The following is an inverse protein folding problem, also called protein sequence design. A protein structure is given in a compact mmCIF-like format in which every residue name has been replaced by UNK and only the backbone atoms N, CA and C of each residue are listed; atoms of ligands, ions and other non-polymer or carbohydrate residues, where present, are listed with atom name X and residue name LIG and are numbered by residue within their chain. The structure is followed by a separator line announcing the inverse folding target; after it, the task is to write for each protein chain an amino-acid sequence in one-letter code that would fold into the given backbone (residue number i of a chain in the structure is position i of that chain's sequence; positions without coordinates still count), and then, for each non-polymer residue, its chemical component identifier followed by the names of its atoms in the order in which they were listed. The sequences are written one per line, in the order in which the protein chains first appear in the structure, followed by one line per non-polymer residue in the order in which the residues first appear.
data_IF_616488220951
#
_entry.id   IF_616488220951
#
_cell.length_a   1.000
_cell.length_b   1.000
_cell.length_c   1.000
_cell.angle_alpha   90.00
_cell.angle_beta   90.00
_cell.angle_gamma   90.00
#
_symmetry.space_group_name_H-M   'P 1'
#
loop_
_entity.id
_entity.type
_entity.pdbx_description
1 polymer ?
#
# COMPACT_ATOMS: atom_id res chain seq x y z
N UNK A 1 42.24 19.37 32.75
CA UNK A 1 41.70 18.05 32.93
C UNK A 1 41.64 17.58 31.88
N UNK A 2 42.38 16.72 31.15
CA UNK A 2 42.73 16.02 29.32
C UNK A 2 41.79 14.74 29.45
N UNK A 3 40.44 14.44 28.84
CA UNK A 3 39.81 13.45 29.20
C UNK A 3 40.36 12.81 27.36
N UNK A 4 41.07 11.61 27.66
CA UNK A 4 40.84 11.19 26.64
C UNK A 4 39.80 10.13 26.23
N UNK A 5 39.51 10.17 24.99
CA UNK A 5 38.39 9.39 24.12
C UNK A 5 39.22 7.94 23.26
N UNK A 6 39.35 7.03 24.30
CA UNK A 6 39.35 5.76 24.00
C UNK A 6 38.38 5.12 22.26
N UNK A 7 38.86 5.25 21.30
CA UNK A 7 38.57 4.69 20.19
C UNK A 7 38.70 2.97 20.11
N UNK A 8 37.85 2.18 20.17
CA UNK A 8 37.69 0.73 20.68
C UNK A 8 37.08 0.65 18.54
N UNK A 9 38.22 0.15 17.90
CA UNK A 9 37.90 -0.61 16.61
C UNK A 9 37.59 -1.78 16.61
N UNK A 10 36.36 -1.95 16.61
CA UNK A 10 35.64 -3.70 16.43
C UNK A 10 35.64 -3.75 15.06
N UNK A 11 36.93 -4.04 14.12
CA UNK A 11 36.96 -4.90 12.90
C UNK A 11 35.77 -6.28 13.22
N UNK A 12 35.08 -6.20 12.64
CA UNK A 12 34.12 -7.71 12.34
C UNK A 12 34.45 -8.75 11.23
N UNK A 13 34.80 -9.53 11.06
CA UNK A 13 35.48 -10.52 10.00
C UNK A 13 33.95 -10.98 9.07
N UNK A 14 33.45 -10.59 8.34
CA UNK A 14 32.48 -11.68 7.62
C UNK A 14 33.08 -12.60 7.19
N UNK A 15 33.20 -13.84 7.87
CA UNK A 15 33.37 -15.53 7.25
C UNK A 15 32.31 -15.36 6.05
N UNK A 16 33.05 -15.74 4.76
CA UNK A 16 31.82 -15.76 3.71
C UNK A 16 31.82 -17.52 3.56
N UNK A 17 30.88 -18.14 4.43
CA UNK A 17 30.18 -19.71 4.39
C UNK A 17 29.89 -19.63 2.79
N UNK A 18 30.87 -20.58 2.24
CA UNK A 18 30.19 -21.39 0.88
C UNK A 18 29.24 -22.32 0.77
N UNK A 19 27.86 -21.42 0.46
CA UNK A 19 26.86 -22.72 0.21
C UNK A 19 27.46 -23.50 -0.73
N UNK A 20 27.89 -24.78 -0.91
CA UNK A 20 27.55 -25.70 -2.03
C UNK A 20 26.63 -26.16 -2.55
N UNK A 21 25.59 -26.06 -2.94
CA UNK A 21 24.31 -26.89 -3.24
C UNK A 21 24.23 -28.19 -3.82
N UNK A 22 23.92 -29.32 -3.28
CA UNK A 22 23.81 -30.74 -3.24
C UNK A 22 23.02 -30.92 -4.44
N UNK A 23 23.43 -30.75 -5.87
CA UNK A 23 22.12 -31.42 -7.16
C UNK A 23 22.05 -32.97 -6.18
N UNK A 24 20.93 -33.72 -5.62
CA UNK A 24 20.06 -34.91 -5.43
C UNK A 24 19.26 -34.58 -6.69
N UNK A 25 19.33 -35.58 -7.76
CA UNK A 25 19.02 -36.17 -9.07
C UNK A 25 17.88 -37.63 -8.56
N UNK A 26 16.94 -37.27 -7.87
CA UNK A 26 16.29 -37.98 -7.65
C UNK A 26 14.98 -38.34 -9.14
N UNK A 27 15.38 -39.74 -9.23
CA UNK A 27 14.87 -40.54 -10.35
C UNK A 27 13.73 -41.38 -10.24
N UNK A 28 12.22 -40.79 -9.79
CA UNK A 28 11.36 -41.31 -9.90
C UNK A 28 10.16 -41.38 -10.92
N UNK A 29 10.86 -41.96 -12.16
CA UNK A 29 9.80 -41.79 -12.81
C UNK A 29 9.33 -42.97 -13.10
N UNK A 30 7.48 -43.25 -13.15
CA UNK A 30 6.98 -44.37 -12.92
C UNK A 30 5.66 -44.74 -12.54
N UNK A 31 4.93 -43.41 -12.15
CA UNK A 31 3.78 -43.45 -11.52
C UNK A 31 2.64 -41.44 -11.84
N UNK A 32 3.44 -41.20 -12.56
CA UNK A 32 2.80 -39.58 -12.62
C UNK A 32 2.78 -39.27 -13.94
N UNK A 33 2.54 -40.05 -14.94
CA UNK A 33 2.13 -39.78 -16.52
C UNK A 33 1.06 -40.41 -17.16
N UNK A 34 -0.08 -40.41 -15.86
CA UNK A 34 -1.41 -40.62 -16.60
C UNK A 34 -2.65 -39.48 -15.86
N UNK A 35 -1.95 -38.43 -15.08
CA UNK A 35 -2.89 -37.98 -14.57
C UNK A 35 -2.66 -36.41 -14.64
N UNK A 36 -1.73 -36.45 -15.59
CA UNK A 36 -1.06 -34.84 -16.30
C UNK A 36 -1.85 -34.56 -17.39
N UNK A 37 -2.35 -35.71 -18.25
CA UNK A 37 -3.53 -35.26 -19.43
C UNK A 37 -4.84 -35.16 -19.27
N UNK A 38 -5.25 -35.20 -17.83
CA UNK A 38 -6.57 -34.96 -17.73
C UNK A 38 -6.81 -33.12 -17.07
N UNK A 39 -5.57 -32.44 -16.47
CA UNK A 39 -5.69 -31.64 -15.47
C UNK A 39 -5.64 -30.28 -17.10
N UNK A 40 -5.18 -30.68 -17.92
CA UNK A 40 -4.32 -29.68 -19.18
C UNK A 40 -5.70 -28.86 -19.85
N UNK A 41 -7.32 -29.53 -19.35
CA UNK A 41 -8.26 -29.01 -20.02
C UNK A 41 -9.31 -27.63 -19.53
N UNK A 42 -9.36 -28.30 -18.13
CA UNK A 42 -9.80 -26.83 -17.17
C UNK A 42 -9.10 -25.50 -17.31
N UNK A 43 -9.82 -24.66 -18.34
CA UNK A 43 -9.46 -23.49 -18.16
C UNK A 43 -10.42 -22.86 -16.67
N UNK A 44 -10.09 -23.13 -15.55
CA UNK A 44 -11.00 -22.69 -14.37
C UNK A 44 -10.94 -21.05 -14.19
N UNK A 45 -12.09 -20.44 -14.19
CA UNK A 45 -12.08 -19.53 -13.87
C UNK A 45 -11.72 -19.06 -12.33
N UNK A 46 -11.89 -19.89 -11.42
CA UNK A 46 -11.94 -20.32 -9.80
C UNK A 46 -11.23 -21.36 -9.34
N UNK A 47 -10.35 -21.56 -8.29
CA UNK A 47 -9.81 -22.00 -7.36
C UNK A 47 -10.46 -23.21 -6.42
N UNK A 48 -11.66 -22.63 -5.86
CA UNK A 48 -12.72 -23.28 -4.70
C UNK A 48 -14.08 -23.05 -5.13
N UNK A 49 -14.85 -24.46 -4.80
CA UNK A 49 -16.13 -24.09 -5.15
C UNK A 49 -16.78 -22.54 -4.15
N UNK A 50 -18.14 -22.28 -4.44
CA UNK A 50 -18.64 -21.08 -3.37
C UNK A 50 -18.04 -19.63 -4.23
N UNK A 51 -18.74 -18.36 -3.01
CA UNK A 51 -19.23 -17.11 -4.15
C UNK A 51 -17.50 -16.84 -4.17
N UNK A 52 -16.90 -15.85 -4.56
CA UNK A 52 -15.85 -14.98 -5.29
C UNK A 52 -16.05 -13.71 -5.82
N UNK A 53 -15.23 -12.56 -5.42
CA UNK A 53 -14.75 -11.45 -5.98
C UNK A 53 -13.64 -11.10 -6.93
N UNK A 54 -14.31 -10.75 -8.24
CA UNK A 54 -13.35 -10.39 -9.29
C UNK A 54 -13.49 -9.09 -9.72
N UNK A 55 -12.56 -7.97 -9.44
CA UNK A 55 -13.18 -6.38 -9.19
C UNK A 55 -14.72 -6.10 -8.91
N UNK A 56 -15.39 -5.54 -8.79
CA UNK A 56 -16.62 -5.17 -8.85
C UNK A 56 -18.10 -6.24 -8.79
N UNK A 57 -17.39 -7.52 -9.47
CA UNK A 57 -18.33 -8.54 -10.18
C UNK A 57 -18.10 -9.70 -8.90
N UNK A 58 -19.08 -9.99 -8.26
CA UNK A 58 -19.46 -11.53 -7.69
C UNK A 58 -19.85 -12.48 -8.37
N UNK A 59 -19.28 -13.59 -8.08
CA UNK A 59 -19.31 -14.36 -9.32
C UNK A 59 -19.25 -15.92 -8.52
N UNK A 60 -20.18 -17.06 -9.11
CA UNK A 60 -20.61 -18.35 -8.33
C UNK A 60 -19.38 -19.25 -8.92
N UNK A 61 -18.79 -19.89 -7.96
CA UNK A 61 -17.67 -21.44 -8.40
C UNK A 61 -18.29 -22.18 -8.23
N UNK A 62 -18.53 -22.93 -9.03
CA UNK A 62 -19.44 -24.54 -9.04
C UNK A 62 -18.94 -25.50 -9.66
N UNK A 63 -18.97 -26.84 -9.88
CA UNK A 63 -18.28 -27.73 -10.54
C UNK A 63 -18.81 -28.05 -11.67
N UNK A 64 -18.63 -28.29 -12.91
CA UNK A 64 -19.34 -28.26 -13.95
C UNK A 64 -20.01 -29.47 -14.49
N UNK A 65 -20.77 -30.20 -14.27
CA UNK A 65 -21.17 -31.80 -14.06
C UNK A 65 -20.38 -32.86 -13.62
N UNK A 66 -19.56 -33.69 -14.14
CA UNK A 66 -19.09 -34.92 -13.86
C UNK A 66 -17.40 -34.67 -13.64
N UNK A 67 -16.96 -33.34 -14.49
CA UNK A 67 -15.84 -32.46 -15.00
C UNK A 67 -15.15 -32.65 -13.39
N UNK A 68 -13.92 -32.65 -13.10
CA UNK A 68 -13.27 -31.97 -12.12
C UNK A 68 -12.82 -30.58 -12.15
N UNK A 69 -13.40 -29.93 -13.31
CA UNK A 69 -13.25 -28.72 -13.49
C UNK A 69 -14.03 -27.96 -12.77
N UNK A 70 -13.62 -26.61 -12.62
CA UNK A 70 -14.73 -25.35 -11.84
C UNK A 70 -14.84 -24.36 -12.83
N UNK A 71 -15.92 -24.10 -13.13
CA UNK A 71 -16.83 -23.03 -13.65
C UNK A 71 -17.42 -21.68 -12.94
N UNK A 72 -16.98 -20.34 -13.55
CA UNK A 72 -17.65 -19.42 -12.86
C UNK A 72 -18.68 -18.71 -13.21
N UNK A 73 -20.11 -18.37 -12.36
CA UNK A 73 -21.50 -17.95 -13.14
C UNK A 73 -21.12 -16.77 -12.37
N UNK A 74 -20.93 -15.68 -13.37
CA UNK A 74 -21.56 -14.37 -12.62
C UNK A 74 -23.20 -14.31 -12.56
N UNK A 75 -22.96 -13.82 -10.90
CA UNK A 75 -24.03 -13.35 -9.91
C UNK A 75 -24.64 -12.19 -10.13
N UNK A 76 -23.80 -10.86 -9.76
CA UNK A 76 -24.25 -9.64 -9.63
C UNK A 76 -22.90 -8.72 -9.81
N UNK A 77 -23.03 -7.55 -11.24
CA UNK A 77 -21.86 -6.69 -11.05
C UNK A 77 -22.62 -5.86 -9.66
N UNK A 78 -21.78 -5.17 -8.77
CA UNK A 78 -21.66 -4.56 -7.63
C UNK A 78 -21.60 -2.67 -8.29
N UNK A 79 -22.59 -2.01 -7.82
CA UNK A 79 -22.30 -0.13 -8.29
C UNK A 79 -21.47 0.03 -7.60
N UNK A 80 -20.75 1.01 -8.27
CA UNK A 80 -19.64 2.19 -7.74
C UNK A 80 -19.75 2.71 -6.24
N UNK A 81 -20.67 2.64 -5.83
CA UNK A 81 -20.79 3.04 -4.46
C UNK A 81 -21.00 1.60 -3.48
N UNK A 82 -20.45 0.53 -4.14
CA UNK A 82 -20.62 -1.57 -3.39
C UNK A 82 -19.45 -2.18 -3.60
N UNK A 83 -19.18 -2.44 -2.57
CA UNK A 83 -17.88 -3.31 -2.71
C UNK A 83 -18.08 -4.08 -2.52
N UNK A 84 -17.66 -5.37 -4.02
CA UNK A 84 -17.98 -6.85 -3.74
C UNK A 84 -17.38 -7.69 -2.24
N UNK A 85 -18.36 -8.49 -1.89
CA UNK A 85 -18.07 -9.20 -0.74
C UNK A 85 -18.41 -11.10 -1.29
N UNK A 86 -18.26 -11.49 -0.34
CA UNK A 86 -18.49 -12.97 -0.61
C UNK A 86 -20.11 -13.34 -0.25
N UNK A 87 -21.04 -12.71 0.50
CA UNK A 87 -21.74 -12.72 0.82
C UNK A 87 -22.84 -11.62 -0.04
N UNK A 88 -22.50 -11.12 -0.73
CA UNK A 88 -23.42 -10.13 -2.14
C UNK A 88 -21.94 -8.90 -2.44
N UNK A 89 -22.75 -7.84 -2.95
CA UNK A 89 -22.48 -6.64 -2.97
C UNK A 89 -22.81 -5.34 -1.48
N UNK A 90 -22.17 -5.05 -0.77
CA UNK A 90 -22.29 -4.40 0.08
C UNK A 90 -21.76 -2.99 -0.08
N UNK A 91 -23.09 -2.03 0.73
CA UNK A 91 -22.45 -0.34 0.32
C UNK A 91 -20.73 -0.25 1.10
N UNK A 92 -20.10 0.77 -0.15
CA UNK A 92 -18.68 0.93 0.74
C UNK A 92 -19.11 2.22 1.70
N UNK A 93 -18.79 1.82 2.95
CA UNK A 93 -18.50 2.88 3.93
C UNK A 93 -17.80 4.20 3.45
N UNK A 94 -17.97 4.87 2.92
CA UNK A 94 -17.10 6.52 2.94
C UNK A 94 -17.03 6.53 3.48
N UNK A 95 -15.48 7.04 4.38
CA UNK A 95 -15.12 7.40 5.28
C UNK A 95 -15.53 8.90 6.03
N UNK A 96 -16.45 8.80 6.69
CA UNK A 96 -16.46 10.30 7.59
C UNK A 96 -15.62 11.43 7.40
N UNK A 97 -14.65 11.91 6.62
CA UNK A 97 -13.42 12.66 6.69
C UNK A 97 -13.40 14.28 7.40
N UNK A 98 -13.13 14.24 8.29
CA UNK A 98 -12.69 15.81 8.83
C UNK A 98 -11.64 16.30 8.08
N UNK A 99 -11.58 17.75 8.69
CA UNK A 99 -10.29 18.40 8.18
C UNK A 99 -9.51 19.15 9.26
N UNK A 100 -9.58 18.57 10.03
CA UNK A 100 -9.51 19.51 11.59
C UNK A 100 -7.84 19.02 12.50
N UNK A 101 -7.29 18.03 11.61
CA UNK A 101 -5.94 18.00 11.62
C UNK A 101 -4.70 18.82 11.44
N UNK A 102 -4.18 19.24 11.27
CA UNK A 102 -3.52 20.54 11.32
C UNK A 102 -1.67 19.62 11.16
N UNK A 103 -1.40 19.86 9.88
CA UNK A 103 0.02 19.84 9.06
C UNK A 103 1.20 19.69 9.66
N UNK A 104 1.39 21.17 10.72
CA UNK A 104 1.89 21.60 12.14
C UNK A 104 2.26 19.98 12.72
N UNK A 105 1.45 18.73 13.11
CA UNK A 105 0.91 17.92 13.84
C UNK A 105 1.79 16.78 13.30
N UNK A 106 2.07 16.76 12.36
CA UNK A 106 3.26 15.82 11.45
C UNK A 106 4.42 15.69 12.17
N UNK A 107 5.08 14.63 12.50
CA UNK A 107 4.64 13.29 12.68
C UNK A 107 3.75 12.45 13.60
N UNK A 108 3.53 13.39 14.21
CA UNK A 108 2.54 13.02 15.90
C UNK A 108 1.59 11.67 15.25
N UNK A 109 0.84 12.01 14.60
CA UNK A 109 -0.37 11.13 14.79
C UNK A 109 -0.09 9.60 14.31
N UNK A 110 1.36 9.71 13.10
CA UNK A 110 1.76 8.65 13.07
C UNK A 110 3.04 7.62 13.65
N UNK A 111 3.02 8.62 15.29
CA UNK A 111 4.25 7.87 16.58
C UNK A 111 3.99 8.75 17.52
N UNK A 112 4.01 7.05 17.98
CA UNK A 112 3.23 7.29 19.56
C UNK A 112 4.10 6.48 20.55
N UNK A 113 4.73 7.01 21.76
CA UNK A 113 5.52 6.13 23.15
C UNK A 113 6.79 5.70 21.91
N UNK A 114 7.56 7.11 21.04
CA UNK A 114 8.38 6.57 19.89
C UNK A 114 8.27 4.89 19.19
N UNK A 115 7.25 4.72 18.89
CA UNK A 115 6.69 3.59 18.30
C UNK A 115 5.87 3.86 16.98
N UNK A 116 5.43 3.24 16.08
CA UNK A 116 4.62 3.51 15.02
C UNK A 116 2.90 3.30 15.56
N UNK A 117 2.57 4.08 15.30
CA UNK A 117 0.94 4.12 15.68
C UNK A 117 0.12 3.69 14.96
N UNK A 118 -0.47 2.60 14.90
CA UNK A 118 -1.41 2.01 13.70
C UNK A 118 -1.21 2.17 12.45
N UNK A 119 0.36 1.83 12.39
CA UNK A 119 0.63 2.72 10.98
C UNK A 119 0.81 2.00 9.45
N UNK A 120 0.35 2.74 8.14
CA UNK A 120 0.47 1.74 7.37
C UNK A 120 1.28 2.75 6.01
N UNK A 121 2.07 2.69 5.58
CA UNK A 121 2.71 3.45 4.41
C UNK A 121 1.99 2.53 3.03
N UNK A 122 1.62 3.10 1.92
CA UNK A 122 1.39 2.37 0.84
C UNK A 122 1.48 3.43 -0.06
N UNK A 123 1.82 2.74 -0.76
CA UNK A 123 2.12 2.71 -2.58
C UNK A 123 1.21 2.01 -3.87
N UNK A 124 1.55 3.05 -4.48
CA UNK A 124 0.64 1.85 -5.78
C UNK A 124 1.25 0.77 -6.18
N UNK A 125 0.55 0.06 -7.01
CA UNK A 125 0.96 -1.75 -7.32
C UNK A 125 1.15 -0.94 -8.26
N UNK A 126 0.75 -0.11 -9.05
CA UNK A 126 1.14 0.13 -10.37
C UNK A 126 1.77 1.57 -11.10
N UNK A 127 2.52 1.98 -9.53
CA UNK A 127 2.93 3.38 -9.04
C UNK A 127 4.24 3.76 -9.62
N UNK A 128 4.82 4.90 -9.82
CA UNK A 128 5.73 5.22 -10.64
C UNK A 128 6.88 5.29 -9.39
N UNK A 129 8.23 4.75 -9.58
CA UNK A 129 9.41 4.69 -8.94
C UNK A 129 9.77 5.73 -8.04
N UNK A 130 9.02 7.09 -8.34
CA UNK A 130 9.23 8.10 -7.41
C UNK A 130 8.26 7.72 -5.88
N UNK A 131 7.58 6.57 -6.34
CA UNK A 131 6.37 6.89 -5.08
C UNK A 131 7.29 5.73 -3.95
N UNK A 132 8.01 5.19 -4.46
CA UNK A 132 8.98 4.19 -3.65
C UNK A 132 9.73 4.59 -3.40
N UNK A 133 10.52 5.96 -3.84
CA UNK A 133 11.60 6.71 -3.19
C UNK A 133 10.99 7.55 -2.09
N UNK A 134 9.75 8.21 -2.39
CA UNK A 134 8.91 9.00 -1.17
C UNK A 134 8.76 8.11 -0.12
N UNK A 135 8.54 6.99 -0.37
CA UNK A 135 8.22 6.09 0.86
C UNK A 135 9.34 6.00 2.03
N UNK A 136 10.52 5.55 0.96
CA UNK A 136 11.89 5.36 2.03
C UNK A 136 12.38 6.75 2.08
N UNK A 137 12.28 7.87 1.79
CA UNK A 137 12.43 9.05 2.31
C UNK A 137 11.55 9.88 3.84
N UNK A 138 10.11 9.16 3.70
CA UNK A 138 9.15 9.32 4.63
C UNK A 138 9.97 9.01 5.84
N UNK A 139 10.12 7.08 5.40
CA UNK A 139 10.47 6.51 6.55
C UNK A 139 11.84 6.54 7.04
N UNK A 140 12.68 7.39 6.38
CA UNK A 140 14.54 7.45 6.83
C UNK A 140 14.07 8.90 7.46
N UNK A 141 12.68 9.59 7.40
CA UNK A 141 12.25 11.04 8.16
C UNK A 141 11.81 10.83 9.34
N UNK A 142 11.44 9.53 9.86
CA UNK A 142 10.62 8.98 10.83
C UNK A 142 11.70 8.39 11.24
N UNK A 143 12.58 7.46 11.45
CA UNK A 143 13.33 6.96 11.85
C UNK A 143 13.93 7.44 12.96
N UNK A 144 14.51 8.24 13.15
CA UNK A 144 14.62 9.50 14.54
C UNK A 144 13.98 9.04 15.89
N UNK A 145 12.44 9.13 15.75
CA UNK A 145 11.38 9.00 16.39
C UNK A 145 11.33 7.97 17.07
N UNK A 146 11.56 7.08 16.47
CA UNK A 146 11.01 5.50 16.73
C UNK A 146 12.39 4.11 17.20
N UNK A 147 12.10 3.38 18.48
CA UNK A 147 12.57 2.58 18.30
C UNK A 147 12.18 1.54 18.03
N UNK A 148 11.89 1.64 16.56
CA UNK A 148 11.45 -0.22 16.21
C UNK A 148 12.30 0.23 14.77
N UNK A 149 11.99 -0.95 14.01
CA UNK A 149 12.35 -1.00 12.74
C UNK A 149 11.13 -0.94 11.93
N UNK A 150 11.39 0.02 10.98
CA UNK A 150 9.96 0.23 10.11
C UNK A 150 9.49 -0.93 9.47
N UNK A 151 8.05 -1.01 9.25
CA UNK A 151 7.39 -1.65 8.73
C UNK A 151 7.14 -1.62 7.09
N UNK A 152 7.40 -3.09 6.70
CA UNK A 152 7.67 -2.90 5.00
C UNK A 152 6.36 -1.87 4.05
N UNK A 153 6.40 -1.14 3.16
CA UNK A 153 5.59 -0.07 2.47
C UNK A 153 4.49 -1.48 2.14
N UNK A 154 3.14 -0.87 1.89
CA UNK A 154 2.54 -2.21 1.59
C UNK A 154 2.27 -1.13 0.63
N UNK A 155 1.36 -2.21 -1.25
CA UNK A 155 0.79 -1.58 -2.06
C UNK A 155 -0.38 -2.05 -1.94
N UNK A 156 -1.37 -1.29 -3.17
CA UNK A 156 -2.67 -1.20 -3.32
C UNK A 156 -3.47 -2.59 -3.18
N UNK A 157 -2.60 -3.54 -3.68
CA UNK A 157 -2.97 -4.89 -3.84
C UNK A 157 -3.04 -5.87 -2.42
N UNK A 158 -2.22 -5.40 -1.58
CA UNK A 158 -2.00 -6.30 -0.22
C UNK A 158 -2.79 -5.22 1.16
N UNK A 159 -3.57 -4.06 0.57
CA UNK A 159 -4.65 -3.80 1.35
C UNK A 159 -5.67 -2.90 0.77
N UNK A 160 -6.86 -3.37 1.25
CA UNK A 160 -8.19 -2.98 0.55
C UNK A 160 -9.16 -2.37 1.28
N UNK A 161 -8.87 -1.84 2.64
CA UNK A 161 -9.25 -0.19 3.56
C UNK A 161 -8.33 0.21 4.23
N UNK A 162 -8.30 1.53 4.33
CA UNK A 162 -7.54 1.90 5.33
C UNK A 162 -7.94 2.53 6.34
N UNK A 163 -9.26 1.22 6.92
CA UNK A 163 -10.29 1.51 8.04
C UNK A 163 -9.14 0.93 9.37
N UNK A 164 -9.15 1.80 10.61
CA UNK A 164 -8.47 1.12 11.81
C UNK A 164 -7.21 1.15 11.58
N UNK A 165 -6.61 2.16 10.85
CA UNK A 165 -5.13 2.81 10.55
C UNK A 165 -4.65 4.05 10.59
N UNK A 166 -3.41 4.69 10.93
CA UNK A 166 -2.66 5.50 10.94
C UNK A 166 -2.35 5.42 9.44
N UNK A 167 -2.80 5.90 8.37
CA UNK A 167 -2.33 5.60 6.75
C UNK A 167 -1.52 6.90 6.23
N UNK A 168 -0.60 6.88 5.41
CA UNK A 168 0.60 7.54 4.50
C UNK A 168 0.32 7.17 3.33
N UNK A 169 -0.77 7.76 2.28
CA UNK A 169 -1.10 7.27 1.17
C UNK A 169 -0.38 7.74 0.21
N UNK A 170 0.48 7.26 -0.43
CA UNK A 170 1.64 7.93 -1.81
C UNK A 170 1.13 7.28 -3.22
N UNK A 171 0.92 8.62 -3.89
CA UNK A 171 0.14 8.31 -5.35
C UNK A 171 -0.55 9.29 -5.74
N UNK A 172 -1.00 9.18 -7.09
CA UNK A 172 -2.16 9.74 -7.54
C UNK A 172 -3.60 9.45 -7.89
N UNK A 173 -4.65 9.82 -7.40
CA UNK A 173 -6.07 9.10 -7.74
C UNK A 173 -5.88 7.91 -8.62
N UNK A 174 -5.66 8.11 -10.11
CA UNK A 174 -5.58 7.56 -11.23
C UNK A 174 -4.19 6.51 -10.73
N UNK A 175 -3.30 5.91 -10.05
CA UNK A 175 -3.12 5.23 -9.64
C UNK A 175 -3.00 4.22 -8.75
N UNK A 176 -3.40 5.41 -7.69
CA UNK A 176 -3.84 4.93 -6.28
C UNK A 176 -4.99 4.60 -5.92
N UNK A 177 -6.09 3.60 -5.75
CA UNK A 177 -7.85 3.43 -5.66
C UNK A 177 -8.00 3.77 -4.26
N UNK A 178 -6.94 3.56 -3.12
CA UNK A 178 -7.28 4.14 -1.94
C UNK A 178 -7.46 6.14 -1.69
N UNK A 179 -6.55 6.78 -2.53
CA UNK A 179 -6.48 8.03 -2.91
C UNK A 179 -7.86 7.72 -3.46
N UNK A 180 -7.97 8.02 -4.38
CA UNK A 180 -9.23 7.58 -5.41
C UNK A 180 -10.42 7.81 -4.06
N UNK A 181 -10.63 6.56 -3.38
CA UNK A 181 -11.44 6.51 -2.41
C UNK A 181 -11.74 7.45 -1.16
N UNK A 182 -10.74 8.15 -0.78
CA UNK A 182 -10.56 8.98 0.58
C UNK A 182 -10.48 10.10 -0.28
N UNK A 183 -10.51 10.65 -1.57
CA UNK A 183 -11.22 12.14 -2.36
C UNK A 183 -12.52 11.81 -3.25
N UNK A 184 -13.01 10.56 -2.90
CA UNK A 184 -14.68 10.47 -3.71
C UNK A 184 -14.12 10.66 -5.33
N UNK A 185 -13.47 10.21 -5.66
CA UNK A 185 -13.13 10.54 -6.97
C UNK A 185 -12.74 9.17 -7.50
N UNK A 186 -13.70 9.29 -8.90
CA UNK A 186 -13.48 8.10 -10.01
C UNK A 186 -12.10 7.51 -10.37
N UNK A 187 -12.00 6.24 -9.82
CA UNK A 187 -10.89 5.56 -9.84
C UNK A 187 -10.34 5.13 -11.51
N UNK A 188 -8.91 5.42 -12.50
CA UNK A 188 -8.75 5.51 -13.77
C UNK A 188 -9.79 6.38 -14.33
N UNK A 189 -10.47 7.02 -14.22
CA UNK A 189 -10.98 8.34 -14.85
C UNK A 189 -10.22 9.14 -15.73
N UNK A 190 -10.46 9.57 -17.01
CA UNK A 190 -9.49 10.62 -17.34
C UNK A 190 -8.93 12.04 -16.97
N UNK A 191 -9.42 12.09 -15.69
CA UNK A 191 -9.74 14.03 -14.77
C UNK A 191 -9.65 13.30 -13.45
N UNK A 192 -8.71 11.83 -13.16
CA UNK A 192 -8.38 11.65 -11.48
C UNK A 192 -7.18 12.58 -11.23
N UNK A 193 -6.73 13.18 -11.70
CA UNK A 193 -4.90 14.01 -11.09
C UNK A 193 -5.67 15.44 -12.05
N UNK A 194 -7.49 15.99 -12.31
CA UNK A 194 -6.82 17.36 -12.72
C UNK A 194 -7.15 18.35 -11.68
N UNK A 195 -6.83 18.11 -10.45
CA UNK A 195 -6.57 18.87 -9.61
C UNK A 195 -5.12 19.35 -8.81
N UNK A 196 -4.27 18.48 -9.47
CA UNK A 196 -2.77 18.25 -9.43
C UNK A 196 -1.97 19.46 -11.11
N UNK A 197 -1.55 20.22 -10.39
CA UNK A 197 -0.83 20.68 -11.89
C UNK A 197 0.24 20.38 -12.19
N UNK A 198 1.27 20.26 -12.61
CA UNK A 198 2.50 20.04 -13.33
C UNK A 198 3.26 20.35 -12.17
N UNK A 199 4.02 19.87 -12.31
CA UNK A 199 5.15 20.85 -11.35
C UNK A 199 4.69 20.65 -9.65
N UNK A 200 3.64 20.73 -9.02
CA UNK A 200 2.79 20.65 -8.04
C UNK A 200 3.34 19.12 -7.55
N UNK A 201 3.31 19.18 -6.07
CA UNK A 201 2.94 18.20 -4.83
C UNK A 201 2.35 18.55 -4.19
N UNK A 202 0.95 18.20 -3.60
CA UNK A 202 0.07 18.34 -2.62
C UNK A 202 -0.02 17.48 -1.42
N UNK A 203 -0.28 17.78 -0.28
CA UNK A 203 0.31 17.11 0.80
C UNK A 203 -1.19 17.83 1.44
N UNK A 204 -1.93 15.98 1.90
CA UNK A 204 -3.51 16.86 2.43
C UNK A 204 -3.56 15.60 3.72
N UNK A 205 -4.09 16.34 4.97
CA UNK A 205 -4.40 15.02 6.63
C UNK A 205 -5.84 15.77 6.50
N UNK A 206 -6.04 13.97 6.55
CA UNK A 206 -7.46 13.68 7.92
C UNK A 206 -7.77 12.97 8.42
N UNK A 207 -8.68 13.19 8.90
CA UNK A 207 -8.87 12.32 9.93
C UNK A 207 -10.38 11.56 9.83
N UNK A 208 -10.35 10.34 10.23
CA UNK A 208 -11.67 9.21 9.89
C UNK A 208 -12.28 9.84 11.37
N UNK A 209 -13.64 10.43 11.24
CA UNK A 209 -14.30 10.43 11.84
C UNK A 209 -15.12 9.12 12.59
N UNK A 210 -14.98 8.15 11.94
CA UNK A 210 -15.29 6.89 12.47
C UNK A 210 -14.62 5.72 13.10
N UNK A 211 -13.15 6.20 13.58
CA UNK A 211 -12.14 5.25 14.27
C UNK A 211 -10.92 6.34 14.65
N UNK A 212 -11.16 7.51 14.40
CA UNK A 212 -9.85 8.40 15.11
C UNK A 212 -8.46 8.54 14.81
N UNK A 213 -8.80 7.62 12.87
CA UNK A 213 -6.99 7.47 12.53
C UNK A 213 -7.25 8.93 11.61
N UNK A 214 -5.57 9.11 11.41
CA UNK A 214 -5.40 9.92 10.49
C UNK A 214 -4.57 9.56 8.97
N UNK A 215 -5.23 10.35 8.20
CA UNK A 215 -5.12 9.98 6.56
C UNK A 215 -4.03 10.88 5.83
N UNK A 216 -2.78 11.13 5.59
CA UNK A 216 -1.79 11.81 5.08
C UNK A 216 -1.92 11.48 3.16
N UNK A 217 -2.05 12.22 2.81
CA UNK A 217 -2.04 11.77 1.12
C UNK A 217 -1.17 12.78 0.87
N UNK A 218 0.07 11.62 0.08
CA UNK A 218 0.94 12.17 -0.86
C UNK A 218 0.52 12.43 -2.57
N UNK A 219 0.46 13.32 -3.01
CA UNK A 219 -0.19 13.41 -4.24
C UNK A 219 1.08 14.37 -5.12
N UNK A 220 1.27 13.15 -6.48
CA UNK A 220 2.28 14.23 -7.43
C UNK A 220 2.10 13.49 -8.83
N UNK A 221 1.95 14.07 -9.84
CA UNK A 221 2.25 13.54 -11.26
C UNK A 221 3.24 12.92 -11.92
N UNK A 222 4.49 13.23 -11.31
CA UNK A 222 5.54 12.88 -11.96
C UNK A 222 6.68 12.21 -10.54
N UNK A 223 7.87 11.55 -10.94
CA UNK A 223 8.59 10.97 -10.79
C UNK A 223 9.58 12.14 -9.55
N UNK A 224 9.60 13.02 -10.33
CA UNK A 224 10.52 13.95 -10.05
C UNK A 224 9.69 15.20 -8.50
N UNK A 225 8.68 15.35 -8.80
CA UNK A 225 7.63 15.97 -7.62
C UNK A 225 7.59 14.91 -6.54
N UNK A 226 7.26 13.81 -6.78
CA UNK A 226 6.87 12.83 -6.12
C UNK A 226 8.83 13.10 -4.78
N UNK A 227 9.58 12.59 -5.55
CA UNK A 227 11.30 13.00 -4.79
C UNK A 227 10.87 14.78 -3.61
N UNK A 228 10.57 15.47 -4.50
CA UNK A 228 10.41 17.06 -3.85
C UNK A 228 9.49 16.62 -2.57
N UNK A 229 8.32 16.14 -2.94
CA UNK A 229 7.84 15.49 -1.09
C UNK A 229 8.28 14.55 -0.16
N UNK A 230 9.13 13.71 -0.89
CA UNK A 230 9.69 12.77 -0.11
C UNK A 230 11.07 13.62 1.09
N UNK A 231 11.49 14.51 0.54
CA UNK A 231 12.57 15.42 1.03
C UNK A 231 12.52 16.38 1.96
N UNK A 232 10.74 16.70 1.36
CA UNK A 232 10.18 18.08 2.14
C UNK A 232 9.38 17.09 3.26
N UNK A 233 8.79 16.15 3.59
CA UNK A 233 8.57 15.25 4.50
C UNK A 233 9.48 14.86 5.65
N UNK A 234 10.59 14.37 4.84
CA UNK A 234 11.71 13.94 5.64
C UNK A 234 12.74 15.24 6.44
N UNK A 235 12.38 16.18 5.93
CA UNK A 235 13.39 17.22 6.45
C UNK A 235 12.13 18.10 7.07
N UNK A 236 10.91 17.67 7.74
CA UNK A 236 9.96 18.52 7.92
C UNK A 236 10.58 19.62 8.81
N UNK A 237 11.21 19.26 9.82
CA UNK A 237 11.83 20.25 10.83
C UNK A 237 12.56 21.87 10.34
N UNK A 238 12.84 21.42 9.29
CA UNK A 238 13.33 22.84 8.60
C UNK A 238 12.31 23.55 8.20
N UNK A 239 11.12 23.11 7.83
CA UNK A 239 9.76 24.10 7.00
C UNK A 239 8.72 23.93 7.96
N UNK A 240 9.09 23.85 9.39
CA UNK A 240 7.52 23.67 10.24
C UNK A 240 7.11 25.01 10.02
N UNK A 241 7.05 26.14 9.21
CA UNK A 241 6.63 27.24 9.27
C UNK A 241 5.31 27.62 8.08
N UNK A 242 5.85 26.40 7.09
CA UNK A 242 4.94 25.60 5.71
C UNK A 242 3.55 24.89 6.33
N UNK A 243 4.19 23.81 7.12
CA UNK A 243 3.42 23.42 7.38
C UNK A 243 2.58 23.34 8.74
N UNK A 244 1.00 24.02 7.66
CA UNK A 244 -0.38 24.87 8.44
C UNK A 244 -1.28 24.40 7.58
N UNK A 245 -2.46 24.39 8.56
CA UNK A 245 -3.59 23.86 8.21
C UNK A 245 -3.74 22.40 7.56
N UNK A 246 -5.04 22.05 6.64
CA UNK A 246 -4.92 20.59 6.50
C UNK A 246 -4.06 20.00 5.18
N UNK A 247 -3.94 21.11 4.53
CA UNK A 247 -3.43 21.25 2.81
C UNK A 247 -2.24 22.25 2.95
N UNK A 248 -0.94 21.26 1.86
CA UNK A 248 -0.08 22.55 1.59
C UNK A 248 0.04 21.77 -0.34
N UNK A 249 0.88 22.70 -0.84
CA UNK A 249 0.94 22.70 -1.88
C UNK A 249 2.57 22.67 -2.20
N UNK A 250 3.43 21.88 -2.48
CA UNK A 250 5.18 22.33 -2.94
C UNK A 250 4.94 22.47 -4.42
N UNK A 251 5.78 23.54 -4.66
CA UNK A 251 6.49 23.77 -5.93
C UNK A 251 7.83 23.77 -6.07
#
# INVERSE_FOLDING_TARGET
MKKEIFILLIISLFVISSCKNFYAKDTSKGAEELDKEMEDNCKNDCSIEGNFCTGNSLYKCFRAGESKCLSADLIKECSSNEKCTINGCEEKKVPQLSKNFDLKDYPEPFILNAKFNDYALVVSTSGLNGEIIVGADIQSGLVPYVNEKFPSPYTTRQISSVEGKNVILIGNPCTNKLIAEVKNIEFKSSNCDAFINDGETILELYDSLDDKHVILLVMAKNDNDYKKAGLFLKYWEEHKDKFKGNKLVIT
#
